data_IF_180335806732
#
_entry.id   IF_180335806732
#
_cell.length_a   1.000
_cell.length_b   1.000
_cell.length_c   1.000
_cell.angle_alpha   90.00
_cell.angle_beta   90.00
_cell.angle_gamma   90.00
#
_symmetry.space_group_name_H-M   'P 1'
#
loop_
_entity.id
_entity.type
_entity.pdbx_description
1 polymer ?
#
# COMPACT_ATOMS: atom_id res chain seq x y z
N UNK A 1 26.48 9.20 12.73
CA UNK A 1 25.65 9.86 12.02
C UNK A 1 24.04 8.80 11.75
N UNK A 2 22.94 9.79 11.81
CA UNK A 2 21.69 9.30 12.25
C UNK A 2 21.48 8.48 10.81
N UNK A 3 20.85 7.14 10.88
CA UNK A 3 20.62 6.77 9.20
C UNK A 3 19.49 7.14 9.30
N UNK A 4 18.72 7.78 8.12
CA UNK A 4 17.61 8.16 7.83
C UNK A 4 17.06 6.77 6.75
N UNK A 5 15.44 6.70 7.19
CA UNK A 5 14.93 5.54 6.29
C UNK A 5 13.42 6.55 6.12
N UNK A 6 13.83 6.74 4.21
CA UNK A 6 12.43 7.35 3.99
C UNK A 6 11.00 6.20 3.25
N UNK A 7 10.16 6.10 3.87
CA UNK A 7 9.19 5.42 3.45
C UNK A 7 8.00 6.23 3.05
N UNK A 8 8.10 5.38 1.98
CA UNK A 8 6.99 6.09 0.46
C UNK A 8 5.41 5.35 0.42
N UNK A 9 4.56 5.35 1.24
CA UNK A 9 3.29 4.58 0.69
C UNK A 9 2.73 5.66 -0.55
N UNK A 10 2.46 4.44 -1.35
CA UNK A 10 2.08 5.00 -2.55
C UNK A 10 0.37 4.11 -2.86
N UNK A 11 -0.52 4.64 -2.92
CA UNK A 11 -1.41 4.14 -3.07
C UNK A 11 -2.68 5.18 -3.60
N UNK A 12 -3.92 4.45 -2.95
CA UNK A 12 -5.43 4.93 -3.29
C UNK A 12 -5.99 5.27 -1.91
N UNK A 13 -7.40 5.58 -1.60
CA UNK A 13 -8.27 6.09 -0.51
C UNK A 13 -7.75 5.40 0.19
N UNK A 14 -7.42 4.11 0.27
CA UNK A 14 -7.15 3.15 1.15
C UNK A 14 -5.70 3.57 1.81
N UNK A 15 -4.49 4.06 1.27
CA UNK A 15 -3.42 4.37 1.56
C UNK A 15 -3.62 5.51 1.69
N UNK A 16 -4.66 6.76 1.46
CA UNK A 16 -4.86 8.10 2.20
C UNK A 16 -5.13 7.63 3.22
N UNK A 17 -5.94 6.79 4.04
CA UNK A 17 -6.73 6.46 5.32
C UNK A 17 -8.30 6.90 5.43
N UNK A 18 -9.11 6.92 3.91
CA UNK A 18 -9.96 7.35 4.18
C UNK A 18 -11.13 6.25 4.70
N UNK A 19 -11.88 6.97 5.31
CA UNK A 19 -13.08 6.83 6.70
C UNK A 19 -12.08 5.87 7.82
N UNK A 20 -11.09 5.91 8.11
CA UNK A 20 -11.21 5.34 9.43
C UNK A 20 -10.69 6.62 10.12
N UNK A 21 -11.99 7.29 10.94
CA UNK A 21 -11.54 7.99 11.66
C UNK A 21 -11.43 8.22 13.12
N UNK A 22 -10.50 7.09 13.60
CA UNK A 22 -10.01 6.69 14.65
C UNK A 22 -8.51 6.95 14.79
N UNK A 23 -7.61 6.59 13.77
CA UNK A 23 -6.25 6.83 13.83
C UNK A 23 -5.38 6.89 12.40
N UNK A 24 -6.20 7.53 11.22
CA UNK A 24 -6.63 8.12 10.42
C UNK A 24 -5.70 7.30 9.33
N UNK A 25 -5.86 6.03 8.91
CA UNK A 25 -5.40 4.38 8.53
C UNK A 25 -4.02 4.13 8.55
N UNK A 26 -3.58 3.29 8.00
CA UNK A 26 -2.67 2.23 8.00
C UNK A 26 -1.17 2.91 8.15
N UNK A 27 -1.27 3.91 7.37
CA UNK A 27 -0.01 4.89 7.33
C UNK A 27 -0.02 5.80 8.58
N UNK A 28 -1.14 6.47 8.98
CA UNK A 28 -0.53 7.26 10.00
C UNK A 28 -0.12 6.19 11.46
N UNK A 29 -1.02 5.12 11.49
CA UNK A 29 -0.53 3.91 12.33
C UNK A 29 1.10 3.56 12.43
N UNK A 30 1.75 3.36 11.02
CA UNK A 30 2.92 3.32 11.00
C UNK A 30 3.99 4.18 11.20
N UNK A 31 3.76 6.13 10.67
CA UNK A 31 4.25 6.91 11.45
C UNK A 31 4.05 7.08 12.90
N UNK A 32 2.99 7.07 13.77
CA UNK A 32 2.83 6.94 15.51
C UNK A 32 4.09 5.88 15.69
N UNK A 33 4.06 4.94 15.19
CA UNK A 33 4.44 3.55 15.47
C UNK A 33 6.28 3.74 15.38
N UNK A 34 6.73 4.74 14.57
CA UNK A 34 8.23 5.41 14.29
C UNK A 34 8.10 6.36 15.49
N UNK A 35 7.20 6.97 15.15
CA UNK A 35 7.81 8.18 16.46
C UNK A 35 7.58 8.05 17.89
N UNK A 36 7.09 6.95 18.49
CA UNK A 36 7.22 6.24 19.42
C UNK A 36 8.64 5.77 19.77
N UNK A 37 8.97 4.71 18.63
CA UNK A 37 10.18 4.36 18.92
C UNK A 37 11.58 5.40 18.48
N UNK A 38 11.52 6.36 18.25
CA UNK A 38 12.45 7.68 18.12
C UNK A 38 12.33 8.30 19.61
N UNK A 39 11.55 8.11 20.26
CA UNK A 39 10.97 9.02 21.37
C UNK A 39 11.54 8.38 22.84
N UNK A 40 11.54 6.87 22.62
CA UNK A 40 12.11 6.03 23.30
C UNK A 40 13.99 6.04 23.59
N UNK A 41 14.16 5.56 22.23
CA UNK A 41 15.72 5.43 21.74
C UNK A 41 16.30 7.41 22.10
N UNK A 42 15.51 8.47 21.97
CA UNK A 42 16.32 9.66 22.60
C UNK A 42 15.96 9.44 24.20
N UNK A 43 15.38 8.98 24.91
CA UNK A 43 15.16 8.57 26.53
C UNK A 43 16.49 7.80 26.95
N UNK A 44 16.51 6.97 26.66
CA UNK A 44 17.56 5.64 26.64
C UNK A 44 19.06 6.20 25.95
N UNK A 45 19.50 7.21 25.70
CA UNK A 45 20.63 7.55 24.89
C UNK A 45 21.04 7.23 24.19
N UNK A 46 20.39 6.42 23.28
CA UNK A 46 21.13 5.30 22.00
C UNK A 46 21.83 6.31 21.10
N UNK A 47 23.00 5.89 20.83
CA UNK A 47 23.81 6.67 19.98
C UNK A 47 23.78 6.39 18.71
N UNK A 48 23.15 5.35 18.13
CA UNK A 48 22.86 4.56 16.83
C UNK A 48 20.99 5.12 16.79
N UNK A 49 20.59 5.45 16.78
CA UNK A 49 19.06 5.86 16.45
C UNK A 49 18.86 6.09 14.81
N UNK A 50 18.04 4.65 14.10
CA UNK A 50 17.29 4.70 12.96
C UNK A 50 16.28 5.97 13.01
N UNK A 51 16.07 6.94 11.81
CA UNK A 51 14.52 7.91 11.55
C UNK A 51 14.03 7.41 10.61
N UNK A 52 12.84 6.82 10.74
CA UNK A 52 12.13 6.66 9.99
C UNK A 52 11.30 7.58 9.65
N UNK A 53 10.75 8.22 8.77
CA UNK A 53 10.08 9.15 7.85
C UNK A 53 9.04 8.43 7.30
N UNK A 54 7.95 8.73 7.33
CA UNK A 54 6.75 8.19 7.12
C UNK A 54 6.30 8.60 6.16
N UNK A 55 6.03 8.74 4.77
CA UNK A 55 5.27 10.02 3.93
C UNK A 55 3.98 9.14 3.22
N UNK A 56 2.71 9.46 3.88
CA UNK A 56 1.36 9.19 2.92
C UNK A 56 1.60 9.53 1.91
N UNK A 57 0.92 8.73 0.56
CA UNK A 57 1.40 9.52 -1.23
C UNK A 57 0.07 8.80 -1.28
N UNK A 58 -0.88 8.34 -0.40
CA UNK A 58 -2.55 7.85 -1.30
C UNK A 58 -2.88 9.26 -1.46
N UNK A 59 -3.81 8.89 -2.99
CA UNK A 59 -4.87 9.68 -3.44
C UNK A 59 -6.17 9.17 -3.93
N UNK A 60 -7.12 9.62 -3.32
CA UNK A 60 -8.67 9.00 -3.11
C UNK A 60 -8.90 8.34 -4.65
N UNK A 61 -9.46 7.45 -5.07
CA UNK A 61 -9.71 7.18 -6.50
C UNK A 61 -8.88 7.19 -7.54
N UNK A 62 -7.50 7.24 -6.75
CA UNK A 62 -6.11 6.74 -7.65
C UNK A 62 -5.87 5.81 -8.41
N UNK A 63 -5.78 5.61 -9.44
CA UNK A 63 -5.36 3.90 -10.27
C UNK A 63 -4.00 4.20 -10.98
N UNK A 64 -3.44 3.13 -11.29
CA UNK A 64 -1.86 3.08 -11.54
C UNK A 64 -1.94 4.13 -12.71
N UNK A 65 -2.39 4.75 -13.62
CA UNK A 65 -2.42 5.86 -14.91
C UNK A 65 -2.11 6.60 -13.86
N UNK A 66 -2.92 7.35 -12.70
CA UNK A 66 -2.36 8.18 -12.21
C UNK A 66 -1.11 8.25 -10.91
N UNK A 67 -0.66 7.14 -10.72
CA UNK A 67 0.37 6.82 -9.98
C UNK A 67 1.62 7.07 -11.33
N UNK A 68 1.56 6.51 -12.43
CA UNK A 68 2.73 6.41 -13.28
C UNK A 68 2.92 7.96 -13.45
N UNK A 69 2.38 8.88 -13.11
CA UNK A 69 1.82 10.36 -13.57
C UNK A 69 2.70 11.12 -12.77
N UNK A 70 2.44 10.88 -11.50
CA UNK A 70 2.89 11.51 -10.04
C UNK A 70 4.51 10.70 -9.53
N UNK A 71 4.53 9.54 -9.60
CA UNK A 71 5.53 8.44 -9.02
C UNK A 71 7.31 9.13 -8.90
N UNK A 72 7.60 9.65 -10.14
CA UNK A 72 9.23 9.78 -10.19
C UNK A 72 9.06 11.49 -9.37
N UNK A 73 8.11 12.57 -9.35
CA UNK A 73 8.25 13.45 -9.01
C UNK A 73 8.05 13.55 -7.30
N UNK A 74 7.29 12.61 -7.08
CA UNK A 74 7.10 12.67 -5.74
C UNK A 74 8.05 11.65 -4.76
N UNK A 75 8.45 10.84 -5.48
CA UNK A 75 9.61 10.15 -5.00
C UNK A 75 10.93 11.00 -4.65
N UNK A 76 11.18 11.56 -5.78
CA UNK A 76 11.96 12.59 -5.67
C UNK A 76 12.44 13.56 -5.17
N UNK A 77 11.34 13.90 -4.61
CA UNK A 77 10.90 15.03 -3.63
C UNK A 77 11.18 14.71 -2.09
N UNK A 78 11.29 13.23 -1.73
CA UNK A 78 11.06 12.93 -0.18
C UNK A 78 12.47 12.24 0.32
N UNK A 79 13.46 12.24 -0.81
CA UNK A 79 14.79 11.32 -1.10
C UNK A 79 15.64 12.00 -1.22
N UNK A 80 16.59 12.01 -0.14
CA UNK A 80 17.63 13.36 -0.11
C UNK A 80 19.03 11.65 0.13
N UNK A 81 20.21 12.64 -0.41
CA UNK A 81 21.47 11.69 -0.34
C UNK A 81 22.16 11.42 1.15
N UNK A 82 22.11 9.75 0.95
CA UNK A 82 22.31 9.48 2.10
C UNK A 82 21.22 8.61 2.83
N UNK A 83 20.41 8.92 2.13
CA UNK A 83 19.00 7.93 3.07
C UNK A 83 18.37 6.69 2.38
N UNK A 84 18.16 5.53 3.05
CA UNK A 84 17.60 4.29 2.33
C UNK A 84 16.06 4.70 2.02
N UNK A 85 15.71 4.23 0.81
CA UNK A 85 14.32 4.50 0.35
C UNK A 85 13.73 3.46 0.76
N UNK A 86 12.36 3.53 1.01
CA UNK A 86 11.42 1.74 1.06
C UNK A 86 10.15 2.57 0.66
N UNK A 87 9.85 1.57 -0.30
CA UNK A 87 8.33 1.94 -1.23
C UNK A 87 7.72 0.89 -0.86
N UNK A 88 6.02 1.17 -0.52
CA UNK A 88 5.40 0.39 -0.70
C UNK A 88 4.13 0.99 -1.56
N UNK A 89 3.83 0.19 -2.55
CA UNK A 89 2.77 0.23 -3.70
C UNK A 89 1.64 -0.50 -3.29
N UNK A 90 0.52 0.08 -2.99
CA UNK A 90 -1.00 -0.67 -2.59
C UNK A 90 -2.01 -0.22 -3.19
N UNK A 91 -1.66 -0.37 -4.72
CA UNK A 91 -3.12 -0.35 -5.57
C UNK A 91 -3.77 -1.44 -6.47
N UNK A 92 -4.80 -1.44 -7.04
CA UNK A 92 -5.66 -2.09 -7.85
C UNK A 92 -7.06 -2.15 -7.66
N UNK A 93 -7.44 -1.76 -6.86
CA UNK A 93 -8.70 -1.49 -6.61
C UNK A 93 -10.00 -1.15 -7.24
N UNK A 94 -9.14 0.33 -7.90
CA UNK A 94 -10.34 1.11 -8.43
C UNK A 94 -9.65 0.98 -9.78
N UNK A 95 -8.59 0.31 -10.18
CA UNK A 95 -8.06 -0.66 -11.41
C UNK A 95 -8.93 -1.95 -11.92
N UNK A 96 -9.44 -2.60 -11.27
CA UNK A 96 -10.75 -3.19 -11.37
C UNK A 96 -11.76 -3.16 -11.36
N UNK A 97 -11.97 -1.32 -11.30
CA UNK A 97 -13.32 -1.05 -11.27
C UNK A 97 -14.02 -1.51 -13.05
N UNK A 98 -15.07 -2.07 -13.02
CA UNK A 98 -15.73 -2.36 -14.27
C UNK A 98 -16.03 -1.37 -15.13
N UNK A 99 -16.08 -0.86 -16.13
CA UNK A 99 -16.48 0.60 -16.83
C UNK A 99 -16.63 -0.49 -18.64
N UNK A 100 -17.65 0.04 -18.91
CA UNK A 100 -17.76 -0.61 -20.62
C UNK A 100 -17.71 -2.19 -20.65
N UNK A 101 -17.90 -3.07 -19.82
CA UNK A 101 -17.39 -4.25 -19.82
C UNK A 101 -16.33 -4.87 -19.66
N UNK A 102 -15.22 -3.95 -19.15
CA UNK A 102 -13.86 -3.88 -19.16
C UNK A 102 -13.23 -3.09 -17.96
N UNK A 103 -12.43 -3.92 -17.30
CA UNK A 103 -11.78 -2.75 -15.82
C UNK A 103 -10.91 -1.81 -16.55
N UNK A 104 -11.01 -1.15 -15.45
CA UNK A 104 -10.79 1.07 -15.66
C UNK A 104 -9.50 0.46 -16.51
N UNK A 105 -8.75 0.11 -15.62
CA UNK A 105 -7.55 -0.36 -15.87
C UNK A 105 -6.75 -1.71 -15.98
N UNK A 106 -7.64 -1.83 -17.64
CA UNK A 106 -6.93 -3.63 -17.62
C UNK A 106 -5.98 -4.31 -17.26
N UNK A 107 -6.00 -5.61 -17.11
CA UNK A 107 -4.77 -5.86 -16.23
C UNK A 107 -3.24 -5.61 -17.14
N UNK A 108 -3.23 -6.36 -18.29
CA UNK A 108 -1.73 -5.44 -18.83
C UNK A 108 -1.02 -4.44 -19.09
N UNK A 109 -2.64 -3.56 -18.41
CA UNK A 109 -2.00 -1.62 -18.72
C UNK A 109 -1.45 -1.62 -17.17
N UNK A 110 -1.78 -2.31 -16.45
CA UNK A 110 -1.30 -2.16 -14.71
C UNK A 110 -0.32 -2.79 -14.61
N UNK A 111 -0.05 -3.71 -14.96
CA UNK A 111 1.11 -4.63 -15.20
C UNK A 111 2.40 -3.97 -15.62
N UNK A 112 2.18 -3.40 -16.89
CA UNK A 112 3.02 -2.38 -17.18
C UNK A 112 3.43 -0.94 -16.77
N UNK A 113 2.58 -0.57 -15.94
CA UNK A 113 2.47 0.89 -15.44
C UNK A 113 3.48 0.28 -13.82
N UNK A 114 2.80 -1.07 -13.12
CA UNK A 114 3.49 -1.24 -12.00
C UNK A 114 4.96 -1.64 -12.93
N UNK A 115 5.75 -2.18 -13.77
CA UNK A 115 7.30 -2.39 -14.40
C UNK A 115 7.66 -1.08 -13.81
N UNK A 116 6.82 0.09 -14.79
CA UNK A 116 7.46 1.06 -14.87
C UNK A 116 8.14 1.94 -13.83
N UNK A 117 6.76 1.90 -12.50
CA UNK A 117 7.61 2.48 -10.93
C UNK A 117 8.26 1.35 -10.68
N UNK A 118 8.61 -0.21 -10.90
CA UNK A 118 9.77 -0.72 -10.38
C UNK A 118 11.20 -0.64 -10.71
N UNK A 119 11.23 -0.24 -12.09
CA UNK A 119 12.15 -0.21 -12.81
C UNK A 119 12.89 1.13 -12.31
N UNK A 120 11.98 2.39 -11.88
CA UNK A 120 12.65 3.51 -11.69
C UNK A 120 13.11 3.16 -10.12
N UNK A 121 12.25 2.42 -9.28
CA UNK A 121 12.61 2.40 -7.80
C UNK A 121 13.56 1.43 -7.75
N UNK A 122 14.12 0.41 -8.44
CA UNK A 122 15.42 -0.99 -8.56
C UNK A 122 16.48 -0.11 -8.34
N UNK A 123 16.40 1.15 -9.83
CA UNK A 123 18.00 2.20 -10.16
C UNK A 123 17.85 2.71 -9.29
N UNK A 124 17.09 2.72 -8.15
CA UNK A 124 17.26 3.72 -6.99
C UNK A 124 18.12 2.97 -5.75
N UNK A 125 17.79 1.55 -5.70
CA UNK A 125 18.09 0.97 -4.84
C UNK A 125 17.32 1.12 -3.42
N UNK A 126 16.10 1.44 -3.94
CA UNK A 126 14.78 1.51 -2.97
C UNK A 126 14.32 -0.33 -2.77
N UNK A 127 14.29 -0.77 -1.36
CA UNK A 127 13.94 -1.34 -1.01
C UNK A 127 11.98 -1.67 -1.42
N UNK A 128 11.64 -2.77 -2.02
CA UNK A 128 10.00 -2.49 -2.48
C UNK A 128 9.35 -3.45 -1.62
N UNK A 129 7.98 -3.13 -1.41
CA UNK A 129 7.04 -3.68 -1.07
C UNK A 129 6.17 -3.61 -1.78
N UNK A 130 5.00 -4.88 -2.47
CA UNK A 130 3.91 -4.41 -3.57
C UNK A 130 2.74 -5.52 -2.33
N UNK A 131 1.79 -4.61 -2.36
CA UNK A 131 0.74 -4.95 -1.35
C UNK A 131 -0.30 -5.87 -2.15
N UNK A 132 -1.09 -6.65 -1.65
CA UNK A 132 -1.83 -7.56 -2.44
C UNK A 132 -3.44 -5.94 -2.39
N UNK A 133 -3.98 -6.32 -3.59
CA UNK A 133 -5.61 -5.60 -3.31
C UNK A 133 -6.46 -6.72 -2.30
N UNK A 134 -6.70 -5.92 -1.40
CA UNK A 134 -8.49 -6.34 -0.21
C UNK A 134 -9.08 -7.61 -1.19
N UNK A 135 -9.52 -8.21 -0.70
CA UNK A 135 -10.82 -8.45 -0.85
C UNK A 135 -12.56 -7.58 -1.00
N UNK A 136 -13.06 -8.29 -1.55
CA UNK A 136 -14.33 -7.17 -2.21
C UNK A 136 -15.55 -7.95 -0.93
N UNK A 137 -15.73 -7.55 -0.34
CA UNK A 137 -16.76 -8.37 0.89
C UNK A 137 -18.09 -8.77 0.36
N UNK A 138 -18.30 -10.24 -0.05
CA UNK A 138 -19.72 -11.02 -0.29
C UNK A 138 -20.49 -10.48 -0.95
N UNK A 139 -21.41 -9.64 0.08
CA UNK A 139 -22.41 -8.63 0.03
C UNK A 139 -22.43 -7.91 -0.88
N UNK A 140 -21.05 -7.30 -1.52
CA UNK A 140 -21.29 -6.29 -2.19
C UNK A 140 -20.72 -7.00 -4.00
N UNK A 141 -20.10 -8.05 -3.98
CA UNK A 141 -19.40 -8.82 -4.71
C UNK A 141 -20.19 -8.84 -6.26
N UNK A 142 -19.73 -8.23 -7.57
CA UNK A 142 -20.81 -8.14 -8.51
C UNK A 142 -21.84 -7.39 -8.43
N UNK A 143 -21.83 -6.03 -7.57
CA UNK A 143 -22.76 -5.40 -7.12
C UNK A 143 -22.40 -4.01 -7.44
N UNK A 144 -23.67 -3.29 -7.95
CA UNK A 144 -22.96 -1.55 -8.03
C UNK A 144 -22.97 -1.48 -6.70
N UNK A 145 -21.72 -1.05 -5.83
CA UNK A 145 -22.07 -0.28 -4.95
C UNK A 145 -22.64 1.32 -4.43
N UNK A 146 -22.10 1.79 -3.47
CA UNK A 146 -22.85 3.35 -3.48
C UNK A 146 -21.80 4.47 -4.14
N UNK A 147 -21.01 4.38 -4.73
CA UNK A 147 -20.13 5.10 -5.50
C UNK A 147 -20.52 4.74 -7.00
N UNK A 148 -21.23 3.76 -7.20
CA UNK A 148 -22.00 3.39 -8.46
C UNK A 148 -21.10 2.34 -9.17
N UNK A 149 -19.93 1.60 -8.55
CA UNK A 149 -18.78 1.12 -9.70
C UNK A 149 -19.07 -0.29 -8.90
N UNK A 150 -18.80 -1.37 -9.76
CA UNK A 150 -19.12 -3.18 -9.65
C UNK A 150 -17.67 -3.28 -9.94
N UNK A 151 -17.10 -4.30 -8.84
CA UNK A 151 -16.24 -4.99 -8.76
C UNK A 151 -16.05 -6.41 -8.74
N UNK A 152 -15.28 -7.39 -9.28
CA UNK A 152 -15.36 -9.01 -9.06
C UNK A 152 -14.04 -9.64 -8.38
N UNK A 153 -14.54 -10.44 -6.96
CA UNK A 153 -13.65 -10.98 -6.42
C UNK A 153 -12.28 -11.87 -7.73
N UNK A 154 -12.93 -12.17 -8.36
CA UNK A 154 -12.80 -12.76 -9.80
C UNK A 154 -11.19 -12.37 -10.35
N UNK A 155 -11.07 -10.98 -10.81
CA UNK A 155 -10.43 -9.68 -11.06
C UNK A 155 -9.51 -9.72 -9.85
N UNK A 156 -10.32 -9.44 -8.54
CA UNK A 156 -9.09 -9.21 -7.01
C UNK A 156 -8.16 -9.98 -7.53
N UNK A 157 -8.29 -11.63 -7.55
CA UNK A 157 -7.17 -12.85 -7.65
C UNK A 157 -6.42 -12.66 -9.22
N UNK A 158 -7.29 -12.15 -9.90
CA UNK A 158 -6.38 -11.89 -11.21
C UNK A 158 -4.98 -10.89 -11.12
N UNK A 159 -5.64 -9.98 -10.41
CA UNK A 159 -4.27 -8.73 -9.83
C UNK A 159 -3.58 -9.03 -9.02
N UNK A 160 -4.03 -9.68 -7.93
CA UNK A 160 -2.56 -10.11 -6.81
C UNK A 160 -1.84 -11.40 -7.61
N UNK A 161 -2.27 -11.99 -8.39
CA UNK A 161 -1.27 -13.07 -9.42
C UNK A 161 -0.22 -11.85 -9.81
N UNK A 162 -0.80 -11.39 -10.61
CA UNK A 162 0.11 -10.55 -11.69
C UNK A 162 1.37 -9.38 -10.56
N UNK A 163 0.75 -8.84 -9.52
CA UNK A 163 1.16 -8.40 -8.37
C UNK A 163 2.52 -9.41 -7.98
N UNK A 164 1.90 -10.32 -7.00
CA UNK A 164 2.77 -11.87 -6.80
C UNK A 164 3.86 -11.85 -7.64
N UNK A 165 3.76 -12.06 -9.62
CA UNK A 165 4.75 -12.48 -10.12
C UNK A 165 5.28 -11.29 -10.44
N UNK A 166 5.07 -9.88 -10.40
CA UNK A 166 5.96 -8.93 -10.15
C UNK A 166 6.81 -8.61 -9.19
N UNK A 167 7.10 -8.97 -8.32
CA UNK A 167 7.16 -8.99 -6.83
C UNK A 167 8.28 -10.25 -6.86
N UNK A 168 7.87 -11.25 -7.45
CA UNK A 168 8.99 -12.42 -7.48
C UNK A 168 10.41 -11.73 -9.06
N UNK A 169 9.84 -11.33 -10.25
CA UNK A 169 10.56 -10.61 -11.08
C UNK A 169 11.24 -9.60 -10.68
N UNK A 170 11.20 -8.74 -10.07
CA UNK A 170 11.87 -7.54 -9.26
C UNK A 170 12.29 -8.26 -8.10
N UNK A 171 12.62 -9.05 -7.49
CA UNK A 171 12.99 -9.07 -6.19
C UNK A 171 12.44 -8.21 -4.86
N UNK A 172 11.14 -8.10 -5.44
CA UNK A 172 10.46 -7.30 -4.23
C UNK A 172 9.87 -8.09 -3.69
N UNK A 173 9.67 -7.63 -2.17
CA UNK A 173 8.33 -8.44 -1.07
C UNK A 173 6.96 -8.12 -1.78
N UNK A 174 6.18 -9.21 -1.67
CA UNK A 174 4.85 -9.44 -1.70
C UNK A 174 4.13 -9.12 0.03
N UNK A 175 3.23 -8.06 0.43
CA UNK A 175 3.04 -7.85 1.08
C UNK A 175 1.41 -8.31 0.97
N UNK A 176 1.22 -9.64 1.60
CA UNK A 176 -0.50 -10.36 1.44
C UNK A 176 -1.29 -9.71 2.49
N UNK A 177 -1.62 -8.95 2.17
CA UNK A 177 -3.09 -8.29 3.06
C UNK A 177 -4.13 -9.35 2.42
N UNK A 178 -4.53 -9.67 1.50
CA UNK A 178 -5.34 -10.16 0.89
C UNK A 178 -5.75 -11.70 1.98
N UNK A 179 -5.09 -12.52 1.83
CA UNK A 179 -5.27 -13.61 2.67
C UNK A 179 -5.75 -13.25 4.71
N UNK A 180 -5.28 -12.32 4.73
CA UNK A 180 -5.06 -11.63 6.23
C UNK A 180 -6.62 -11.50 6.52
N UNK A 181 -7.45 -10.73 5.44
CA UNK A 181 -8.54 -10.50 5.27
C UNK A 181 -9.99 -11.16 5.06
N UNK A 182 -8.77 -12.55 4.26
CA UNK A 182 -10.52 -13.37 4.29
C UNK A 182 -10.51 -14.13 5.41
N UNK A 183 -9.46 -14.27 6.15
CA UNK A 183 -9.04 -15.45 7.24
C UNK A 183 -9.77 -14.58 8.84
N UNK A 184 -10.07 -13.36 8.47
CA UNK A 184 -10.83 -12.57 9.46
C UNK A 184 -11.94 -12.02 9.20
N UNK A 185 -12.89 -12.97 8.66
CA UNK A 185 -14.54 -12.46 8.29
C UNK A 185 -14.56 -11.13 7.58
N UNK A 186 -13.71 -11.09 7.03
CA UNK A 186 -13.67 -9.40 5.60
C UNK A 186 -14.65 -8.43 5.62
N UNK A 187 -15.75 -8.63 5.52
CA UNK A 187 -16.90 -7.61 6.10
C UNK A 187 -16.82 -7.18 7.00
N UNK A 188 -16.15 -7.67 8.56
CA UNK A 188 -16.22 -6.92 9.56
C UNK A 188 -15.06 -5.67 9.73
N UNK A 189 -14.15 -5.75 8.68
CA UNK A 189 -13.02 -5.30 8.67
C UNK A 189 -13.23 -3.96 7.80
N UNK A 190 -14.50 -3.57 7.22
CA UNK A 190 -14.74 -2.50 6.65
C UNK A 190 -15.85 -2.04 7.48
N UNK A 191 -15.67 -0.57 6.62
CA UNK A 191 -16.78 0.60 6.84
C UNK A 191 -18.23 -0.10 6.12
N UNK A 192 -18.96 1.09 6.56
CA UNK A 192 -20.30 0.89 6.04
C UNK A 192 -20.61 0.87 4.73
N UNK A 193 -19.55 1.24 3.63
CA UNK A 193 -19.91 1.38 2.47
C UNK A 193 -19.03 0.02 1.88
N UNK A 194 -18.27 -0.71 2.68
CA UNK A 194 -18.11 -2.05 2.15
C UNK A 194 -16.66 -2.06 1.05
N UNK A 195 -16.51 -0.75 0.92
CA UNK A 195 -15.00 -0.72 0.38
C UNK A 195 -14.00 0.12 1.00
N UNK A 196 -13.80 0.46 2.23
CA UNK A 196 -13.08 1.40 2.73
C UNK A 196 -12.68 0.36 4.05
N UNK A 197 -11.42 0.50 4.41
CA UNK A 197 -11.21 -0.81 5.86
C UNK A 197 -11.53 0.53 6.85
N UNK A 198 -11.88 -0.50 8.05
CA UNK A 198 -12.17 0.50 9.06
C UNK A 198 -11.12 0.29 9.84
N UNK A 199 -10.81 1.08 11.23
CA UNK A 199 -9.69 0.89 12.56
C UNK A 199 -9.29 -0.22 12.41
N UNK A 200 -10.13 -1.61 11.62
CA UNK A 200 -9.65 -2.77 12.70
C UNK A 200 -8.76 -3.43 11.49
N UNK A 201 -9.57 -3.02 10.27
CA UNK A 201 -8.82 -3.46 8.98
C UNK A 201 -8.00 -2.55 8.65
N UNK A 202 -7.70 -1.06 9.20
CA UNK A 202 -6.43 -0.70 8.97
C UNK A 202 -4.89 -1.12 10.33
N UNK A 203 -5.43 -1.40 11.11
CA UNK A 203 -4.88 -1.89 12.06
C UNK A 203 -3.76 -3.29 11.67
N UNK A 204 -5.09 -4.11 10.81
CA UNK A 204 -4.35 -5.55 10.04
C UNK A 204 -3.58 -5.33 9.26
N UNK A 205 -3.58 -4.13 8.30
CA UNK A 205 -2.96 -3.79 7.04
C UNK A 205 -1.65 -3.46 8.03
N UNK A 206 -1.94 -2.07 9.10
CA UNK A 206 -0.19 -1.50 9.40
C UNK A 206 0.21 -2.92 10.11
N UNK A 207 -0.05 -4.27 10.71
CA UNK A 207 0.57 -4.84 11.04
C UNK A 207 1.58 -5.64 9.82
N UNK A 208 0.61 -5.71 8.73
CA UNK A 208 1.41 -6.78 7.55
C UNK A 208 2.55 -5.91 7.32
N UNK A 209 2.09 -4.67 6.96
CA UNK A 209 3.35 -3.52 6.89
C UNK A 209 4.36 -3.33 7.73
N UNK A 210 4.43 -3.07 8.90
CA UNK A 210 5.31 -3.24 9.92
C UNK A 210 6.19 -4.36 9.83
N UNK A 211 5.88 -5.76 9.74
CA UNK A 211 6.45 -6.84 9.61
C UNK A 211 7.33 -6.58 8.38
N UNK A 212 6.73 -6.60 7.11
CA UNK A 212 7.74 -6.26 5.90
C UNK A 212 8.88 -5.08 6.14
N UNK A 213 8.53 -4.34 6.70
CA UNK A 213 9.44 -2.69 7.11
C UNK A 213 10.80 -3.68 8.14
N UNK A 214 9.91 -4.27 9.10
CA UNK A 214 11.37 -4.66 10.25
C UNK A 214 11.93 -6.01 10.18
N UNK A 215 11.34 -6.83 9.30
CA UNK A 215 12.16 -8.02 9.20
C UNK A 215 13.45 -7.99 8.48
N UNK A 216 14.53 -8.60 9.40
CA UNK A 216 16.07 -8.19 8.77
C UNK A 216 15.59 -9.49 6.79
N UNK A 217 16.53 -8.55 6.10
CA UNK A 217 16.94 -8.75 5.01
C UNK A 217 18.38 -10.53 4.81
N UNK A 218 17.03 -11.18 4.40
CA UNK A 218 18.01 -12.77 4.74
C UNK A 218 19.07 -12.97 4.28
#
# INVERSE_FOLDING_TARGET
MMNINNILCFGDSITHGDLDTLKGGWVERLKLAYFHQVEQSVTANASNSLMNKVYNLGVGGDTTDGLVSRFAAEFKARVFSKSQSNIILAYGLNDLVIHKNKNKVPIAIFIRHLEQCLTFAVARKARIGLMSVLPIPKKVDGKLNAHGNIRLNDDVVKYNHAIMGLANQYNASYIDTFSAFNDNHCSELFCSDQVHPNSDGHELIFQHVWQFLNQSEA
#
